data_IF_163867464935
#
_entry.id   IF_163867464935
#
_cell.length_a   1.000
_cell.length_b   1.000
_cell.length_c   1.000
_cell.angle_alpha   90.00
_cell.angle_beta   90.00
_cell.angle_gamma   90.00
#
_symmetry.space_group_name_H-M   'P 1'
#
loop_
_entity.id
_entity.type
_entity.pdbx_description
1 polymer ?
#
# COMPACT_ATOMS: atom_id res chain seq x y z
N UNK A 1 -17.55 25.24 -61.54
CA UNK A 1 -16.65 23.99 -60.70
C UNK A 1 -16.10 24.75 -59.67
N UNK A 2 -15.96 24.65 -58.16
CA UNK A 2 -14.83 25.34 -57.34
C UNK A 2 -15.66 25.13 -56.57
N UNK A 3 -16.29 24.16 -55.38
CA UNK A 3 -16.75 23.98 -54.19
C UNK A 3 -16.88 22.78 -53.82
N UNK A 4 -15.76 21.60 -54.08
CA UNK A 4 -16.65 20.28 -53.64
C UNK A 4 -14.41 19.38 -53.00
N UNK A 5 -13.90 20.94 -52.93
CA UNK A 5 -12.57 20.61 -51.99
C UNK A 5 -12.47 21.06 -50.46
N UNK A 6 -12.99 21.51 -50.08
CA UNK A 6 -12.87 21.86 -48.51
C UNK A 6 -13.45 20.96 -47.37
N UNK A 7 -14.50 20.12 -48.24
CA UNK A 7 -15.14 19.04 -46.90
C UNK A 7 -14.02 17.96 -46.62
N UNK A 8 -12.97 17.83 -47.55
CA UNK A 8 -11.85 16.76 -47.17
C UNK A 8 -11.13 17.28 -45.91
N UNK A 9 -10.80 18.31 -45.80
CA UNK A 9 -9.71 19.14 -45.33
C UNK A 9 -9.91 18.89 -43.69
N UNK A 10 -11.29 19.50 -43.62
CA UNK A 10 -11.60 19.60 -42.35
C UNK A 10 -11.95 18.29 -41.31
N UNK A 11 -12.23 16.98 -42.36
CA UNK A 11 -12.04 16.16 -41.80
C UNK A 11 -10.72 15.28 -40.70
N UNK A 12 -9.46 15.90 -41.76
CA UNK A 12 -8.43 15.20 -41.54
C UNK A 12 -7.72 16.13 -39.38
N UNK A 13 -8.45 17.34 -39.55
CA UNK A 13 -8.12 18.05 -38.56
C UNK A 13 -9.25 17.51 -36.66
N UNK A 14 -9.50 16.42 -37.56
CA UNK A 14 -10.80 15.16 -36.05
C UNK A 14 -9.43 14.06 -35.37
N UNK A 15 -8.15 14.06 -36.35
CA UNK A 15 -7.26 13.08 -35.62
C UNK A 15 -6.12 13.61 -34.96
N UNK A 16 -6.67 14.56 -33.70
CA UNK A 16 -6.00 15.12 -32.74
C UNK A 16 -6.35 14.07 -31.65
N UNK A 17 -5.13 13.28 -31.52
CA UNK A 17 -4.77 12.04 -30.65
C UNK A 17 -5.16 12.54 -29.82
N UNK A 18 -5.79 12.02 -29.07
CA UNK A 18 -6.55 11.79 -27.94
C UNK A 18 -5.18 10.51 -27.60
N UNK A 19 -3.94 10.62 -27.29
CA UNK A 19 -3.70 10.01 -26.15
C UNK A 19 -3.96 9.97 -24.91
N UNK A 20 -5.61 9.35 -24.30
CA UNK A 20 -5.51 8.85 -22.66
C UNK A 20 -4.13 8.72 -22.41
N UNK A 21 -3.62 8.80 -22.02
CA UNK A 21 -2.70 8.39 -20.81
C UNK A 21 -3.24 8.21 -19.64
N UNK A 22 -4.08 7.24 -20.02
CA UNK A 22 -4.30 6.70 -18.69
C UNK A 22 -3.53 6.12 -18.10
N UNK A 23 -3.57 7.09 -16.59
CA UNK A 23 -2.59 6.65 -15.12
C UNK A 23 -2.65 5.44 -15.08
N UNK A 24 -1.95 4.41 -14.55
CA UNK A 24 -2.44 3.25 -14.29
C UNK A 24 -3.24 3.23 -13.00
N UNK A 25 -4.33 2.95 -12.98
CA UNK A 25 -5.10 2.68 -11.85
C UNK A 25 -4.16 1.96 -10.81
N UNK A 26 -3.47 2.81 -10.24
CA UNK A 26 -2.20 1.73 -9.27
C UNK A 26 -3.06 1.38 -8.12
N UNK A 27 -4.25 -0.01 -8.18
CA UNK A 27 -4.69 -0.57 -7.11
C UNK A 27 -3.50 -0.65 -6.19
N UNK A 28 -3.76 0.31 -5.35
CA UNK A 28 -3.13 -0.43 -3.94
C UNK A 28 -3.56 -1.49 -3.78
N UNK A 29 -2.49 -2.26 -3.00
CA UNK A 29 -2.52 -3.66 -2.56
C UNK A 29 -2.84 -3.22 -1.15
N UNK A 30 -4.00 -3.83 -0.20
CA UNK A 30 -3.97 -4.01 1.25
C UNK A 30 -3.01 -4.96 1.82
N UNK A 31 -2.61 -4.58 2.94
CA UNK A 31 -1.10 -5.05 3.46
C UNK A 31 -1.33 -5.33 5.14
N UNK A 32 -1.20 -5.93 5.93
CA UNK A 32 -1.03 -6.57 6.97
C UNK A 32 0.20 -6.25 7.75
N UNK A 33 1.04 -5.24 8.80
CA UNK A 33 1.80 -5.51 9.01
C UNK A 33 2.34 -6.07 10.20
N UNK A 34 3.18 -6.69 10.60
CA UNK A 34 3.16 -7.31 11.89
C UNK A 34 4.35 -7.08 12.32
N UNK A 35 3.84 -6.68 13.61
CA UNK A 35 4.54 -6.11 14.24
C UNK A 35 4.75 -6.73 15.70
N UNK A 36 6.29 -6.97 16.41
CA UNK A 36 6.53 -7.73 17.98
C UNK A 36 5.63 -6.14 18.74
N UNK A 37 5.13 -7.13 19.79
CA UNK A 37 4.25 -6.76 21.18
C UNK A 37 5.57 -6.18 21.76
N UNK A 38 6.46 -6.54 22.07
CA UNK A 38 7.49 -6.23 22.75
C UNK A 38 8.55 -4.87 22.90
N UNK A 39 9.10 -5.18 20.91
CA UNK A 39 10.14 -4.66 20.88
C UNK A 39 9.55 -3.35 19.74
N UNK A 40 8.36 -3.42 19.37
CA UNK A 40 7.84 -2.49 18.42
C UNK A 40 8.14 -2.58 17.08
N UNK A 41 9.38 -3.37 16.69
CA UNK A 41 9.87 -3.22 15.61
C UNK A 41 8.50 -4.00 14.62
N UNK A 42 8.59 -3.79 13.04
CA UNK A 42 8.00 -4.62 12.49
C UNK A 42 8.93 -5.70 11.68
N UNK A 43 8.36 -7.06 12.29
CA UNK A 43 8.74 -8.20 11.99
C UNK A 43 8.66 -8.78 10.29
N UNK A 44 7.59 -8.18 10.37
CA UNK A 44 7.06 -9.03 8.40
C UNK A 44 5.82 -7.82 8.49
N UNK A 45 5.75 -7.86 6.49
CA UNK A 45 4.20 -7.22 6.12
C UNK A 45 3.69 -8.61 5.42
N UNK A 46 2.37 -8.95 5.57
CA UNK A 46 1.91 -9.93 4.34
C UNK A 46 0.70 -9.29 3.23
N UNK A 47 0.02 -9.67 2.90
CA UNK A 47 -0.75 -9.66 1.68
C UNK A 47 -2.29 -9.45 2.11
N UNK A 48 -2.92 -8.73 2.57
CA UNK A 48 -4.26 -8.78 3.12
C UNK A 48 -5.26 -9.95 2.41
N UNK A 49 -5.25 -10.83 2.68
CA UNK A 49 -6.73 -12.13 2.56
C UNK A 49 -7.40 -12.17 3.49
N UNK A 50 -8.67 -11.72 3.19
CA UNK A 50 -9.98 -12.02 4.47
C UNK A 50 -9.62 -13.15 4.86
N UNK A 51 -9.04 -14.26 4.54
CA UNK A 51 -9.52 -15.73 4.47
C UNK A 51 -8.27 -16.23 5.12
N UNK A 52 -7.10 -15.38 4.90
CA UNK A 52 -6.04 -15.47 5.49
C UNK A 52 -5.66 -14.87 6.79
N UNK A 53 -6.09 -13.92 6.80
CA UNK A 53 -5.50 -13.29 8.37
C UNK A 53 -5.89 -13.75 9.61
N UNK A 54 -6.74 -14.96 9.75
CA UNK A 54 -7.17 -15.80 11.09
C UNK A 54 -5.38 -16.58 11.10
N UNK A 55 -4.97 -17.05 10.08
CA UNK A 55 -3.78 -17.98 9.64
C UNK A 55 -2.58 -16.85 10.15
N UNK A 56 -2.46 -15.92 9.92
CA UNK A 56 -1.65 -14.61 10.29
C UNK A 56 -1.48 -14.43 11.71
N UNK A 57 -2.73 -14.48 12.20
CA UNK A 57 -3.31 -14.29 13.13
C UNK A 57 -2.02 -15.42 14.60
N UNK A 58 -2.85 -16.32 13.95
CA UNK A 58 -2.38 -17.71 14.78
C UNK A 58 -0.95 -18.09 14.77
N UNK A 59 -0.34 -17.57 13.76
CA UNK A 59 2.01 -17.57 12.99
C UNK A 59 2.25 -16.71 13.74
N UNK A 60 1.79 -15.56 14.30
CA UNK A 60 2.17 -14.55 14.73
C UNK A 60 1.66 -14.10 16.06
N UNK A 61 1.32 -15.16 17.56
CA UNK A 61 0.88 -14.71 18.51
C UNK A 61 1.39 -13.81 19.34
N UNK A 62 2.55 -13.44 19.67
CA UNK A 62 3.38 -12.39 20.06
C UNK A 62 3.05 -11.06 19.44
N UNK A 63 2.27 -10.54 18.54
CA UNK A 63 2.42 -9.78 17.27
C UNK A 63 1.24 -8.93 17.57
N UNK A 64 1.63 -7.74 17.41
CA UNK A 64 0.18 -6.70 17.44
C UNK A 64 0.18 -6.55 15.26
N UNK A 65 -0.67 -6.23 15.04
CA UNK A 65 -1.04 -6.27 13.61
C UNK A 65 -1.76 -4.61 13.11
N UNK A 66 -1.57 -4.39 11.74
CA UNK A 66 -1.43 -2.71 11.66
C UNK A 66 -1.82 -2.80 10.13
N UNK A 67 -2.94 -2.25 9.75
CA UNK A 67 -3.39 -2.21 8.23
C UNK A 67 -2.15 -1.23 7.63
N UNK A 68 -2.60 -1.66 5.85
CA UNK A 68 -1.67 -0.65 5.27
C UNK A 68 -1.74 -0.77 4.37
N UNK A 69 -1.28 -0.30 3.23
CA UNK A 69 -1.66 -0.39 1.57
C UNK A 69 0.39 -0.30 1.49
N UNK A 70 0.21 -0.86 0.09
CA UNK A 70 1.64 -1.11 -0.76
C UNK A 70 0.78 -0.44 -2.34
N UNK A 71 1.51 0.52 -2.54
CA UNK A 71 1.25 0.72 -4.05
C UNK A 71 2.94 0.64 -4.48
N UNK A 72 2.75 0.23 -6.08
CA UNK A 72 3.92 0.01 -6.96
C UNK A 72 4.09 -1.74 -6.92
N UNK A 73 4.39 -1.88 -7.94
CA UNK A 73 4.76 -3.09 -8.22
C UNK A 73 5.78 -3.95 -7.44
N UNK A 74 4.97 -5.27 -7.42
CA UNK A 74 5.45 -6.50 -6.55
C UNK A 74 5.16 -8.07 -7.22
N UNK A 75 6.20 -9.06 -6.60
CA UNK A 75 6.10 -10.07 -6.96
C UNK A 75 6.25 -11.28 -5.96
N UNK A 76 5.23 -12.11 -6.11
CA UNK A 76 5.13 -12.94 -5.23
C UNK A 76 5.79 -14.21 -5.18
N UNK A 77 7.05 -14.47 -4.23
CA UNK A 77 7.38 -15.98 -4.60
C UNK A 77 7.71 -17.18 -3.45
N UNK A 78 6.05 -17.62 -3.72
CA UNK A 78 5.78 -18.14 -2.74
C UNK A 78 5.56 -17.61 -1.67
N UNK A 79 6.30 -18.00 -0.28
CA UNK A 79 5.83 -16.50 0.93
C UNK A 79 6.55 -15.42 0.77
N UNK A 80 7.42 -14.99 0.19
CA UNK A 80 8.47 -13.78 0.05
C UNK A 80 7.40 -13.05 -0.86
N UNK A 81 6.88 -11.60 -0.53
CA UNK A 81 6.60 -10.42 -1.46
C UNK A 81 8.30 -9.43 -1.64
N UNK A 82 8.43 -9.89 -3.01
CA UNK A 82 9.69 -8.81 -3.70
C UNK A 82 9.22 -7.80 -4.03
N UNK A 83 9.52 -6.27 -3.62
CA UNK A 83 9.01 -5.10 -4.43
C UNK A 83 10.18 -4.87 -5.09
N UNK A 84 9.47 -3.91 -6.60
CA UNK A 84 10.58 -2.93 -6.80
C UNK A 84 10.90 -2.10 -6.80
N UNK A 85 11.83 -1.30 -7.17
CA UNK A 85 12.67 -0.25 -6.48
C UNK A 85 11.50 0.79 -7.13
N UNK A 86 11.42 1.80 -6.10
CA UNK A 86 10.37 2.87 -5.89
C UNK A 86 8.71 2.38 -5.44
N UNK A 87 8.46 0.84 -5.33
CA UNK A 87 6.93 0.75 -4.30
C UNK A 87 7.29 1.39 -2.99
N UNK A 88 5.99 1.59 -2.81
CA UNK A 88 5.73 2.04 -1.53
C UNK A 88 5.31 1.38 -0.30
N UNK A 89 5.19 1.83 0.71
CA UNK A 89 4.87 0.76 1.81
C UNK A 89 4.22 1.85 2.43
N UNK A 90 2.78 2.07 3.51
CA UNK A 90 2.43 2.37 3.99
C UNK A 90 1.75 2.00 5.24
N UNK A 91 2.40 2.46 6.38
CA UNK A 91 1.46 1.40 7.36
C UNK A 91 0.57 2.59 8.23
N UNK A 92 -0.82 2.42 8.49
CA UNK A 92 -1.36 3.11 9.26
C UNK A 92 -1.64 2.83 10.61
N UNK A 93 -0.59 3.74 11.59
CA UNK A 93 -0.20 3.31 13.10
C UNK A 93 -1.54 3.36 14.07
N UNK A 94 -2.42 3.77 13.35
CA UNK A 94 -3.70 4.11 13.77
C UNK A 94 -4.79 2.99 13.97
N UNK A 95 -4.78 2.10 12.96
CA UNK A 95 -5.17 1.30 12.55
C UNK A 95 -4.93 -0.27 12.66
N UNK A 96 -5.48 -0.52 13.79
CA UNK A 96 -5.18 -2.06 14.33
C UNK A 96 -5.51 -3.37 13.61
N UNK A 97 -5.41 -4.39 12.59
CA UNK A 97 -5.89 -5.45 12.36
C UNK A 97 -6.58 -6.40 13.25
N UNK A 98 -7.79 -6.88 13.75
CA UNK A 98 -8.25 -7.71 14.65
C UNK A 98 -8.59 -8.79 14.26
N UNK A 99 -8.75 -9.93 15.04
CA UNK A 99 -9.46 -11.18 14.72
C UNK A 99 -11.08 -10.99 14.00
N UNK A 100 -11.21 -11.10 13.44
CA UNK A 100 -12.81 -10.57 13.17
C UNK A 100 -13.15 -9.47 12.27
N UNK A 101 -12.16 -8.89 11.95
CA UNK A 101 -12.03 -7.34 11.47
C UNK A 101 -12.69 -7.86 9.80
N UNK A 102 -13.74 -7.58 9.12
CA UNK A 102 -14.10 -7.65 7.95
C UNK A 102 -14.29 -6.74 6.75
N UNK A 103 -13.00 -6.70 6.28
CA UNK A 103 -12.64 -4.83 5.10
C UNK A 103 -13.56 -5.36 4.17
N UNK A 104 -13.66 -4.49 3.87
CA UNK A 104 -15.09 -4.78 2.57
C UNK A 104 -14.23 -4.04 1.32
N UNK A 105 -14.38 -4.95 0.16
CA UNK A 105 -13.41 -4.90 -1.59
C UNK A 105 -14.63 -3.30 -1.64
N UNK A 106 -13.73 -2.65 -1.84
CA UNK A 106 -14.21 -0.95 -2.35
C UNK A 106 -13.95 0.06 -1.36
N UNK A 107 -13.96 -0.30 -0.08
CA UNK A 107 -13.35 -0.06 1.16
C UNK A 107 -12.21 1.13 0.80
N UNK A 108 -12.01 2.54 0.19
CA UNK A 108 -11.08 3.28 0.54
C UNK A 108 -10.92 3.61 1.80
N UNK A 109 -9.88 3.67 2.94
CA UNK A 109 -9.83 4.26 4.03
C UNK A 109 -10.51 5.67 4.36
N UNK A 110 -11.57 5.54 4.25
CA UNK A 110 -12.35 7.14 4.60
C UNK A 110 -12.54 7.32 5.87
N UNK A 111 -12.17 8.50 6.64
CA UNK A 111 -11.99 8.90 7.89
C UNK A 111 -13.87 9.11 8.01
N UNK A 112 -13.91 7.69 8.90
CA UNK A 112 -15.36 7.48 9.75
C UNK A 112 -15.20 5.48 9.45
N UNK A 113 -14.61 5.35 8.86
CA UNK A 113 -14.66 3.64 8.99
C UNK A 113 -14.33 3.20 10.20
N UNK A 114 -15.59 2.19 10.76
CA UNK A 114 -15.40 2.29 12.09
C UNK A 114 -14.47 1.24 12.04
N UNK A 115 -12.67 1.70 12.78
CA UNK A 115 -11.70 0.70 13.28
C UNK A 115 -12.05 1.10 14.44
N UNK A 116 -12.12 -0.10 15.61
CA UNK A 116 -11.68 -0.08 16.59
C UNK A 116 -10.34 0.77 17.31
N UNK A 117 -10.52 2.36 17.65
CA UNK A 117 -9.33 2.88 18.29
C UNK A 117 -8.51 1.78 19.19
N UNK A 118 -7.32 1.54 18.72
CA UNK A 118 -6.20 0.83 19.50
C UNK A 118 -5.12 1.32 20.03
N UNK A 119 -4.46 0.84 20.72
CA UNK A 119 -3.03 1.99 21.35
C UNK A 119 -2.71 2.10 19.81
N UNK A 120 -1.98 3.07 20.03
CA UNK A 120 -1.65 3.80 18.60
C UNK A 120 -0.03 3.37 18.65
N UNK A 121 0.08 2.66 17.17
CA UNK A 121 1.56 2.11 17.38
C UNK A 121 2.63 3.72 17.42
N UNK A 122 3.61 3.87 18.76
CA UNK A 122 4.54 4.73 19.09
C UNK A 122 6.48 3.96 18.10
N UNK A 123 6.19 4.73 16.86
CA UNK A 123 7.29 4.52 15.92
C UNK A 123 8.92 5.08 17.64
N UNK A 124 9.77 3.68 17.40
CA UNK A 124 10.94 3.71 18.19
C UNK A 124 12.28 4.39 17.15
N UNK A 125 13.52 4.40 17.69
CA UNK A 125 14.53 4.51 16.79
C UNK A 125 14.20 4.08 15.65
N UNK A 126 14.20 2.69 14.96
CA UNK A 126 14.24 2.28 14.32
C UNK A 126 13.73 3.09 12.92
N UNK A 127 12.72 3.93 12.63
CA UNK A 127 11.64 4.12 11.99
C UNK A 127 12.03 5.63 11.90
N UNK A 128 13.85 6.24 12.19
CA UNK A 128 13.57 7.57 12.02
C UNK A 128 13.84 8.19 10.60
N UNK A 129 13.17 8.92 10.25
CA UNK A 129 13.50 9.70 8.84
C UNK A 129 14.90 9.32 7.66
N UNK A 130 14.78 8.95 6.70
CA UNK A 130 16.19 8.68 5.91
C UNK A 130 16.96 7.47 6.91
N UNK A 131 16.47 6.84 7.94
CA UNK A 131 17.05 5.43 8.28
C UNK A 131 16.04 4.63 7.06
N UNK A 132 17.73 3.51 6.89
CA UNK A 132 17.38 2.17 5.96
C UNK A 132 16.64 0.91 7.35
N UNK A 133 15.61 0.34 6.82
CA UNK A 133 15.47 -0.73 7.45
C UNK A 133 14.80 -2.00 6.55
N UNK A 134 15.69 -3.15 7.04
CA UNK A 134 15.18 -4.30 6.38
C UNK A 134 13.84 -5.25 7.07
N UNK A 135 12.90 -5.35 6.01
CA UNK A 135 11.34 -5.64 6.54
C UNK A 135 11.27 -7.03 5.03
N UNK A 136 11.16 -8.74 5.14
CA UNK A 136 10.80 -9.16 4.34
C UNK A 136 11.90 -9.28 3.31
N UNK A 137 13.29 -8.89 3.42
CA UNK A 137 14.58 -9.06 2.96
C UNK A 137 14.08 -8.16 1.91
N UNK A 138 13.61 -7.13 1.80
CA UNK A 138 13.45 -5.76 1.08
C UNK A 138 14.29 -4.60 1.80
N UNK A 139 15.11 -4.13 0.76
CA UNK A 139 15.40 -2.83 1.92
C UNK A 139 14.42 -1.50 1.60
N UNK A 140 14.29 -0.71 2.88
CA UNK A 140 13.21 0.52 2.53
C UNK A 140 14.16 1.41 2.79
N UNK A 141 14.27 2.34 2.22
CA UNK A 141 14.24 3.92 3.21
C UNK A 141 13.42 4.10 4.22
N UNK A 142 12.92 4.78 5.22
CA UNK A 142 11.69 5.58 5.51
C UNK A 142 11.86 6.72 5.31
N UNK A 143 10.88 7.17 4.89
CA UNK A 143 10.20 8.80 4.30
C UNK A 143 9.67 9.63 5.31
N UNK A 144 8.41 8.95 5.73
CA UNK A 144 7.81 9.72 6.69
C UNK A 144 7.33 9.02 7.95
N UNK A 145 7.08 9.67 9.23
CA UNK A 145 7.11 9.06 10.28
C UNK A 145 5.81 10.44 10.93
N UNK A 146 4.89 10.57 10.79
CA UNK A 146 3.58 10.96 11.50
C UNK A 146 2.97 9.71 12.64
N UNK A 147 2.10 10.85 13.27
CA UNK A 147 1.00 10.06 14.10
C UNK A 147 0.23 9.12 13.79
N UNK A 148 -0.45 9.00 12.41
CA UNK A 148 -1.41 8.15 11.44
C UNK A 148 -0.65 7.21 10.86
N UNK A 149 0.83 7.52 10.10
CA UNK A 149 1.44 6.44 8.39
C UNK A 149 2.99 6.37 9.16
N UNK A 150 3.52 5.10 8.72
CA UNK A 150 5.01 5.22 8.73
C UNK A 150 4.97 5.11 7.19
N UNK A 151 5.44 5.42 6.34
CA UNK A 151 5.57 5.48 4.96
C UNK A 151 7.53 4.93 4.43
N UNK A 152 7.44 4.01 3.94
CA UNK A 152 9.01 3.18 3.57
C UNK A 152 8.44 3.39 1.93
N UNK A 153 10.07 3.51 1.47
CA UNK A 153 10.19 3.21 0.28
C UNK A 153 11.18 2.22 0.22
N UNK A 154 11.01 1.29 -0.87
CA UNK A 154 11.48 0.24 -1.54
C UNK A 154 13.03 0.69 -2.24
N UNK A 155 13.99 0.45 -2.33
CA UNK A 155 14.77 0.50 -2.30
C UNK A 155 16.10 -0.45 -3.83
#
# INVERSE_FOLDING_TARGET
MKTKFIVGVLIMALTFQHSFSQKPNSKFTKVVFVVNKKSNDIDAFELYERQKLKSIFEKHPESKFYLGLLNGEYRVDGSLIRLNQGAELTMYTSVKAIPGDMFLPGDMFLPGDMFIPGDMFIPGDMFQPGRIVAINKTKFKVEEVDKLQLIFKAL
#
